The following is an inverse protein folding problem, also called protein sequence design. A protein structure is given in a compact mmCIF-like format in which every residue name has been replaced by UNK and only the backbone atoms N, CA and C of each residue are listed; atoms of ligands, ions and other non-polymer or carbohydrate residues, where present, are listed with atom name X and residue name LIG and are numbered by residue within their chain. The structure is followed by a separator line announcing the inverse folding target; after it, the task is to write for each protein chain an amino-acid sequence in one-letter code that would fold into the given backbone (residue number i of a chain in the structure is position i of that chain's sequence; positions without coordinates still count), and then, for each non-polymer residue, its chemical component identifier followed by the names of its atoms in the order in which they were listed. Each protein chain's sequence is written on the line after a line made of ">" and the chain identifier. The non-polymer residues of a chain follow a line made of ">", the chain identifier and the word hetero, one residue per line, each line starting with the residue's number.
data_IF_302309338476
#
_entry.id   IF_302309338476
#
_cell.length_a   1.000
_cell.length_b   1.000
_cell.length_c   1.000
_cell.angle_alpha   90.00
_cell.angle_beta   90.00
_cell.angle_gamma   90.00
#
_symmetry.space_group_name_H-M   'P 1'
#
loop_
_entity.id
_entity.type
_entity.pdbx_description
1 polymer ?
#
# COMPACT_ATOMS: atom_id res chain seq x y z
N UNK A 1 -26.50 -8.36 -19.19
CA UNK A 1 -24.39 -8.82 -19.01
C UNK A 1 -24.28 -9.30 -17.78
N UNK A 2 -23.74 -10.84 -18.35
CA UNK A 2 -23.63 -11.55 -17.24
C UNK A 2 -21.72 -11.67 -16.52
N UNK A 3 -22.05 -11.56 -15.42
CA UNK A 3 -20.62 -11.56 -14.32
C UNK A 3 -20.15 -12.69 -14.17
N UNK A 4 -19.12 -13.12 -15.49
CA UNK A 4 -18.62 -14.46 -15.78
C UNK A 4 -16.93 -14.13 -15.01
N UNK A 5 -17.55 -14.84 -14.41
CA UNK A 5 -16.42 -15.74 -13.20
C UNK A 5 -15.07 -15.90 -13.62
N UNK A 6 -13.89 -15.26 -13.15
CA UNK A 6 -12.36 -15.40 -13.47
C UNK A 6 -12.09 -16.67 -12.81
N UNK A 7 -13.07 -17.51 -13.21
CA UNK A 7 -12.31 -19.32 -12.79
C UNK A 7 -11.56 -20.36 -13.86
N UNK A 8 -11.41 -19.90 -15.02
CA UNK A 8 -11.33 -20.34 -15.98
C UNK A 8 -9.70 -20.67 -17.00
N UNK A 9 -8.58 -19.79 -16.31
CA UNK A 9 -6.98 -19.97 -16.60
C UNK A 9 -6.22 -19.85 -15.52
N UNK A 10 -5.65 -20.66 -15.05
CA UNK A 10 -4.47 -20.87 -14.37
C UNK A 10 -3.19 -19.82 -14.26
N UNK A 11 -3.02 -18.34 -14.10
CA UNK A 11 -2.56 -17.73 -13.94
C UNK A 11 -2.03 -17.61 -12.99
N UNK A 12 -2.53 -17.36 -11.70
CA UNK A 12 -2.24 -17.21 -10.31
C UNK A 12 -2.15 -18.69 -9.08
N UNK A 13 -2.01 -18.93 -8.49
CA UNK A 13 -1.98 -20.07 -7.21
C UNK A 13 -3.53 -18.78 -6.84
N UNK A 14 -4.49 -20.02 -6.44
CA UNK A 14 -5.75 -18.94 -5.95
C UNK A 14 -6.05 -17.79 -5.17
N UNK A 15 -4.81 -18.12 -3.94
CA UNK A 15 -4.80 -17.09 -3.05
C UNK A 15 -4.20 -15.92 -3.44
N UNK A 16 -3.42 -15.54 -4.66
CA UNK A 16 -3.02 -14.07 -4.49
C UNK A 16 -3.40 -12.74 -5.73
N UNK A 17 -3.24 -11.86 -5.78
CA UNK A 17 -3.34 -11.05 -6.92
C UNK A 17 -2.32 -9.99 -6.49
N UNK A 18 -2.15 -9.38 -8.06
CA UNK A 18 -0.72 -8.38 -8.04
C UNK A 18 -1.77 -6.88 -8.42
N UNK A 19 -1.20 -5.90 -8.41
CA UNK A 19 -1.52 -4.76 -8.98
C UNK A 19 -0.30 -4.38 -10.02
N UNK A 20 -0.82 -3.85 -10.97
CA UNK A 20 0.38 -3.48 -11.94
C UNK A 20 -0.58 -1.97 -12.13
N UNK A 21 -0.55 -0.73 -11.33
CA UNK A 21 -0.74 0.67 -11.59
C UNK A 21 -0.18 1.39 -12.97
N UNK A 22 -1.09 1.44 -13.93
CA UNK A 22 -0.82 2.07 -15.24
C UNK A 22 -0.48 3.75 -14.77
N UNK A 23 -0.05 4.26 -15.86
CA UNK A 23 0.05 5.48 -15.72
C UNK A 23 -1.06 6.71 -16.10
N UNK A 24 -1.27 7.84 -15.17
CA UNK A 24 -2.30 8.81 -15.67
C UNK A 24 -3.25 8.55 -16.32
N UNK A 25 -3.62 8.27 -17.36
CA UNK A 25 -3.65 7.72 -18.62
C UNK A 25 -3.46 6.45 -19.04
N UNK A 26 -4.67 5.43 -18.41
CA UNK A 26 -4.58 3.94 -18.81
C UNK A 26 -5.50 3.60 -17.76
N UNK A 27 -6.32 1.96 -17.95
CA UNK A 27 -6.78 1.31 -16.81
C UNK A 27 -5.88 0.63 -15.99
N UNK A 28 -6.05 1.01 -14.87
CA UNK A 28 -5.31 -0.09 -13.93
C UNK A 28 -5.69 -2.24 -14.38
N UNK A 29 -4.31 -2.87 -14.51
CA UNK A 29 -4.75 -3.93 -14.88
C UNK A 29 -4.47 -5.26 -13.54
N UNK A 30 -5.35 -5.02 -12.84
CA UNK A 30 -5.10 -6.89 -12.31
C UNK A 30 -4.73 -7.89 -13.13
N UNK A 31 -3.11 -8.00 -13.06
CA UNK A 31 -2.42 -9.04 -13.99
C UNK A 31 -1.20 -8.90 -12.91
N UNK A 32 -0.43 -10.63 -13.02
CA UNK A 32 0.67 -10.40 -12.86
C UNK A 32 1.93 -10.58 -13.98
N UNK A 33 2.74 -9.61 -13.63
CA UNK A 33 3.61 -9.52 -15.64
C UNK A 33 4.69 -9.85 -14.86
N UNK A 34 5.48 -9.35 -15.72
CA UNK A 34 7.11 -9.72 -15.63
C UNK A 34 7.67 -9.10 -14.61
N UNK A 35 8.84 -9.04 -13.52
CA UNK A 35 8.73 -8.24 -12.71
C UNK A 35 10.67 -7.73 -12.75
N UNK A 36 10.49 -6.18 -12.80
CA UNK A 36 11.73 -5.87 -12.99
C UNK A 36 12.72 -5.64 -11.94
N UNK A 37 12.39 -6.13 -10.73
CA UNK A 37 13.14 -6.26 -9.51
C UNK A 37 12.41 -7.61 -8.54
N UNK A 38 13.49 -7.97 -7.62
CA UNK A 38 12.90 -8.96 -6.77
C UNK A 38 11.83 -8.42 -5.89
N UNK A 39 10.97 -9.53 -5.48
CA UNK A 39 9.95 -8.86 -4.38
C UNK A 39 10.72 -8.99 -3.27
N UNK A 40 10.45 -7.96 -2.60
CA UNK A 40 10.70 -8.05 -1.08
C UNK A 40 8.96 -8.27 -0.67
N UNK A 41 8.95 -9.23 0.94
CA UNK A 41 7.67 -9.35 1.35
C UNK A 41 7.60 -9.29 2.40
N UNK A 42 6.81 -8.42 2.84
CA UNK A 42 6.19 -7.93 4.64
C UNK A 42 5.13 -8.29 4.72
N UNK A 43 5.20 -8.94 6.21
CA UNK A 43 4.81 -9.92 7.04
C UNK A 43 3.16 -9.31 7.21
N UNK A 44 1.90 -9.47 7.10
CA UNK A 44 0.71 -9.13 7.61
C UNK A 44 0.75 -9.11 8.47
N UNK A 45 -0.46 -8.26 9.76
CA UNK A 45 -0.56 -8.16 10.42
C UNK A 45 -2.32 -8.95 10.48
N UNK A 46 -2.06 -10.48 11.35
CA UNK A 46 -3.39 -11.50 10.67
C UNK A 46 -4.38 -10.59 12.12
N UNK A 47 -3.97 -10.10 13.05
CA UNK A 47 -4.92 -9.30 13.77
C UNK A 47 -6.07 -8.00 13.41
N UNK A 48 -5.47 -8.02 11.72
CA UNK A 48 -6.24 -6.42 11.13
C UNK A 48 -7.35 -7.01 9.94
N UNK A 49 -7.76 -6.54 10.23
CA UNK A 49 -8.93 -7.32 8.54
C UNK A 49 -8.60 -6.12 7.71
N UNK A 50 -7.23 -5.54 7.91
CA UNK A 50 -6.84 -4.56 6.07
C UNK A 50 -5.35 -5.47 5.95
N UNK A 51 -4.97 -5.18 4.89
CA UNK A 51 -3.58 -5.30 4.43
C UNK A 51 -2.42 -4.39 5.42
N UNK A 52 -2.20 -4.73 6.90
CA UNK A 52 -1.39 -3.81 7.17
C UNK A 52 -0.19 -4.43 7.43
N UNK A 53 1.31 -3.87 7.79
CA UNK A 53 2.07 -4.12 8.33
C UNK A 53 3.14 -3.05 8.91
N UNK A 54 3.46 -3.90 10.16
CA UNK A 54 4.38 -3.13 10.93
C UNK A 54 5.53 -2.04 9.92
N UNK A 55 5.54 -0.46 11.03
CA UNK A 55 6.37 0.28 10.92
C UNK A 55 7.03 0.82 11.80
N UNK A 56 8.20 0.66 12.01
CA UNK A 56 9.17 0.85 12.62
C UNK A 56 9.81 2.60 12.72
N UNK A 57 10.26 2.88 11.23
CA UNK A 57 10.82 3.67 11.12
C UNK A 57 10.38 4.44 9.46
N UNK A 58 10.80 6.13 9.53
CA UNK A 58 10.50 6.87 8.51
C UNK A 58 11.59 7.49 8.54
N UNK A 59 12.29 7.58 7.18
CA UNK A 59 13.54 8.82 7.02
C UNK A 59 13.13 9.40 5.64
N UNK A 60 13.75 10.92 5.67
CA UNK A 60 13.80 11.71 4.67
C UNK A 60 15.16 12.64 4.64
N UNK A 61 15.78 12.46 3.33
CA UNK A 61 16.76 13.21 3.30
C UNK A 61 18.10 12.45 3.93
N UNK A 62 17.68 11.18 4.50
CA UNK A 62 19.07 10.27 4.90
C UNK A 62 18.77 10.79 6.36
N UNK A 63 17.91 11.44 7.18
CA UNK A 63 17.44 11.85 8.53
C UNK A 63 16.46 10.98 8.63
N UNK A 64 16.29 10.01 9.65
CA UNK A 64 14.97 9.61 10.75
C UNK A 64 14.13 10.82 10.87
N UNK A 65 13.00 11.15 9.90
CA UNK A 65 11.98 11.98 11.00
C UNK A 65 11.16 11.50 11.70
N UNK A 66 10.97 10.39 11.55
CA UNK A 66 10.41 9.29 12.72
C UNK A 66 10.71 7.96 12.88
N UNK A 67 10.28 8.23 14.36
CA UNK A 67 10.46 6.82 14.94
C UNK A 67 9.68 6.56 16.02
N UNK A 68 8.94 5.25 16.05
CA UNK A 68 8.38 4.97 17.34
C UNK A 68 8.31 3.56 17.84
N UNK A 69 8.04 3.42 19.20
CA UNK A 69 8.16 2.12 19.30
C UNK A 69 6.65 1.57 19.67
N UNK A 70 6.44 0.44 19.17
CA UNK A 70 4.86 -0.01 19.04
C UNK A 70 4.25 -0.22 17.77
N UNK A 71 3.21 -1.23 18.10
CA UNK A 71 2.76 -1.43 16.78
C UNK A 71 1.56 -0.31 16.30
N UNK A 72 2.80 0.48 15.14
CA UNK A 72 2.00 0.75 14.20
C UNK A 72 2.21 0.19 12.99
N UNK A 73 0.68 0.45 12.74
CA UNK A 73 0.06 -0.67 11.14
C UNK A 73 0.13 0.63 9.74
N UNK A 74 0.83 0.83 8.68
CA UNK A 74 0.80 0.97 7.82
C UNK A 74 -0.33 0.24 6.87
N UNK A 75 -0.97 0.76 6.35
CA UNK A 75 -2.37 0.23 5.88
C UNK A 75 -2.07 0.49 4.34
N UNK A 76 -1.72 -0.61 3.41
CA UNK A 76 -1.85 -0.99 1.88
C UNK A 76 -3.31 -0.44 1.35
N UNK A 77 -3.80 0.89 0.57
CA UNK A 77 -5.25 0.51 0.22
C UNK A 77 -4.89 1.13 -1.28
N UNK A 78 -5.61 0.06 -2.35
CA UNK A 78 -5.84 0.48 -3.32
C UNK A 78 -6.98 1.22 -3.61
N UNK A 79 -8.22 2.03 -2.88
CA UNK A 79 -8.88 2.20 -2.95
C UNK A 79 -8.64 3.76 -2.32
N UNK A 80 -7.75 4.11 -1.90
CA UNK A 80 -7.46 5.11 -1.52
C UNK A 80 -6.64 6.38 -2.76
N UNK A 81 -6.73 7.22 -3.07
CA UNK A 81 -6.13 8.19 -4.01
C UNK A 81 -4.64 8.42 -3.31
N UNK A 82 -4.13 9.21 -2.84
CA UNK A 82 -3.64 9.85 -1.79
C UNK A 82 -2.36 8.88 -0.81
N UNK A 83 -1.46 9.70 -0.13
CA UNK A 83 -1.06 8.88 1.54
C UNK A 83 -1.36 9.85 2.25
N UNK A 84 -1.31 9.05 3.42
CA UNK A 84 -1.70 9.76 4.49
C UNK A 84 -1.19 9.64 5.91
N UNK A 85 -0.35 10.09 6.31
CA UNK A 85 0.61 10.33 7.30
C UNK A 85 0.12 11.48 8.30
N UNK A 86 0.77 10.96 9.91
CA UNK A 86 0.77 11.73 11.33
C UNK A 86 0.71 13.17 10.73
N UNK A 87 -0.19 13.86 10.96
CA UNK A 87 -0.44 15.56 10.76
C UNK A 87 1.25 16.25 11.08
N UNK A 88 1.52 15.48 12.02
CA UNK A 88 3.18 16.27 12.60
C UNK A 88 4.03 15.97 11.58
N UNK A 89 4.00 15.12 10.51
CA UNK A 89 5.06 15.13 9.64
C UNK A 89 4.41 15.69 7.96
N UNK A 90 3.43 15.94 8.16
CA UNK A 90 2.50 16.99 7.44
C UNK A 90 3.40 18.17 6.85
N UNK A 91 4.64 18.30 6.21
CA UNK A 91 4.69 20.01 5.74
C UNK A 91 3.80 20.73 5.29
N UNK A 92 3.22 21.97 6.00
CA UNK A 92 1.74 22.91 5.66
C UNK A 92 2.54 23.90 4.44
N UNK A 93 3.99 23.96 3.85
CA UNK A 93 4.47 25.32 3.86
C UNK A 93 4.81 24.55 2.27
N UNK A 94 4.96 23.50 1.57
CA UNK A 94 5.24 23.16 0.23
C UNK A 94 3.73 23.11 -0.46
N UNK A 95 4.04 24.01 -1.03
CA UNK A 95 3.08 23.88 -2.33
C UNK A 95 3.26 22.70 -3.24
N UNK A 96 4.27 21.80 -3.14
CA UNK A 96 4.45 20.40 -4.23
C UNK A 96 4.06 19.00 -3.70
N UNK A 97 3.09 19.00 -2.15
CA UNK A 97 2.67 18.23 -1.38
C UNK A 97 0.87 17.63 -2.37
N UNK A 98 1.09 17.62 -3.35
CA UNK A 98 -0.32 17.55 -4.11
C UNK A 98 -0.22 16.13 -3.78
N UNK A 99 -1.28 15.26 -3.30
CA UNK A 99 -1.39 13.89 -2.74
C UNK A 99 -0.85 13.47 -1.11
N UNK A 100 -0.51 14.60 -0.11
CA UNK A 100 -0.13 14.46 0.99
C UNK A 100 -0.92 14.83 1.92
N UNK A 101 -1.61 14.06 2.46
CA UNK A 101 -2.75 14.33 3.50
C UNK A 101 -2.44 13.95 5.30
N UNK A 102 -3.11 15.20 5.83
CA UNK A 102 -3.37 14.51 7.69
C UNK A 102 -4.18 13.79 8.25
N UNK A 103 -3.58 12.60 8.77
CA UNK A 103 -4.50 11.54 9.31
C UNK A 103 -4.92 11.41 10.59
N UNK A 104 -4.90 13.14 11.24
CA UNK A 104 -5.07 13.35 12.35
C UNK A 104 -6.70 13.19 12.75
N UNK A 105 -7.49 13.14 11.61
CA UNK A 105 -8.83 12.96 11.34
C UNK A 105 -9.51 11.50 11.08
N UNK A 106 -8.90 10.64 10.35
CA UNK A 106 -9.08 9.86 9.95
C UNK A 106 -9.04 8.26 11.25
N UNK A 107 -9.85 8.53 11.61
CA UNK A 107 -10.58 7.16 12.58
C UNK A 107 -11.03 5.98 11.41
N UNK A 108 -10.24 5.42 11.11
CA UNK A 108 -10.43 3.89 10.67
C UNK A 108 -11.33 3.44 11.62
N UNK A 109 -12.66 2.71 10.76
CA UNK A 109 -13.47 2.44 11.66
C UNK A 109 -13.27 0.82 12.39
N UNK A 110 -12.33 0.48 12.18
CA UNK A 110 -11.72 -0.98 12.77
C UNK A 110 -11.01 -1.39 13.76
N UNK A 111 -10.89 -0.12 14.70
CA UNK A 111 -9.70 -0.60 15.67
C UNK A 111 -7.96 -0.11 15.90
N UNK A 112 -7.70 0.26 14.28
CA UNK A 112 -6.67 0.79 13.94
C UNK A 112 -6.17 1.73 14.28
N UNK A 113 -4.92 2.18 15.09
CA UNK A 113 -4.30 3.19 15.16
C UNK A 113 -3.53 3.69 14.38
N UNK A 114 -4.13 3.24 12.88
CA UNK A 114 -3.25 3.66 11.89
C UNK A 114 -3.21 4.55 11.10
N UNK A 115 -2.32 5.78 11.60
CA UNK A 115 -1.70 7.25 11.33
C UNK A 115 -1.28 7.04 9.58
N UNK A 116 -1.12 5.64 8.99
CA UNK A 116 -0.38 5.95 7.98
C UNK A 116 -1.11 4.52 6.77
N UNK A 117 -1.63 5.41 5.79
CA UNK A 117 -1.98 5.04 4.56
C UNK A 117 -1.59 5.12 3.43
N UNK A 118 -0.95 4.23 2.99
CA UNK A 118 -0.35 4.17 1.52
C UNK A 118 -1.32 3.68 0.42
N UNK A 119 -2.10 4.91 -0.26
CA UNK A 119 -2.55 4.96 -1.41
C UNK A 119 -2.33 4.64 -2.86
N UNK A 120 -2.76 5.15 -4.10
CA UNK A 120 -2.46 4.89 -5.26
C UNK A 120 -1.38 6.14 -5.41
N UNK A 121 -0.86 7.04 -5.00
CA UNK A 121 0.31 7.95 -5.27
C UNK A 121 1.57 7.09 -4.97
N UNK A 122 1.54 6.55 -3.86
CA UNK A 122 2.51 5.33 -3.35
C UNK A 122 2.54 4.03 -3.73
N UNK A 123 1.44 3.85 -3.93
CA UNK A 123 1.31 2.23 -4.62
C UNK A 123 2.21 2.36 -6.11
N UNK A 124 1.67 3.36 -7.24
CA UNK A 124 2.02 3.88 -8.01
C UNK A 124 3.85 3.53 -8.62
N UNK A 125 4.14 3.73 -7.54
CA UNK A 125 5.99 3.29 -7.45
C UNK A 125 6.56 2.34 -7.41
N UNK A 126 5.22 1.42 -7.02
CA UNK A 126 5.77 0.08 -6.70
C UNK A 126 4.51 -1.03 -7.79
N UNK A 127 5.30 -2.18 -8.02
CA UNK A 127 4.84 -3.41 -8.16
C UNK A 127 3.93 -4.33 -6.95
N UNK A 128 2.73 -4.55 -6.69
CA UNK A 128 2.69 -4.68 -5.50
C UNK A 128 1.76 -6.06 -5.70
N UNK A 129 2.18 -7.13 -4.49
CA UNK A 129 1.65 -8.74 -4.81
C UNK A 129 0.92 -8.84 -3.06
N UNK A 130 -0.49 -9.35 -2.90
CA UNK A 130 -0.81 -9.30 -2.12
C UNK A 130 -1.57 -10.87 -2.32
N UNK A 131 -0.79 -11.91 -1.38
CA UNK A 131 -0.43 -12.96 -0.74
C UNK A 131 -1.46 -13.45 0.40
N UNK A 132 -2.60 -14.02 0.57
CA UNK A 132 -3.56 -14.65 1.34
C UNK A 132 -2.85 -15.14 2.02
N UNK A 133 -2.66 -16.66 1.50
CA UNK A 133 -2.59 -17.74 1.84
C UNK A 133 -1.11 -17.82 2.60
N UNK A 134 -0.12 -16.72 2.48
CA UNK A 134 0.87 -16.72 3.43
C UNK A 134 0.68 -14.94 4.38
N UNK A 135 -0.13 -14.91 4.41
CA UNK A 135 -0.42 -13.46 5.16
C UNK A 135 0.17 -12.76 4.69
N UNK A 136 0.70 -12.03 3.29
CA UNK A 136 1.89 -10.99 3.33
C UNK A 136 1.88 -9.88 2.30
N UNK A 137 2.28 -9.14 1.92
CA UNK A 137 2.59 -8.00 0.95
C UNK A 137 4.10 -8.48 0.18
N UNK A 138 3.86 -8.37 -1.02
CA UNK A 138 5.27 -8.18 -1.44
C UNK A 138 5.23 -7.13 -2.27
N UNK A 139 6.71 -5.97 -2.54
CA UNK A 139 6.69 -4.94 -3.15
C UNK A 139 8.28 -4.83 -3.60
N UNK A 140 7.99 -4.65 -4.85
CA UNK A 140 9.20 -4.82 -6.04
C UNK A 140 9.39 -2.89 -6.88
N UNK A 141 10.16 -2.42 -7.29
CA UNK A 141 10.09 -0.98 -7.55
C UNK A 141 9.44 -1.33 -8.80
N UNK A 142 8.79 0.13 -8.73
CA UNK A 142 8.60 0.09 -10.30
C UNK A 142 9.61 0.80 -11.44
N UNK A 143 10.16 0.17 -12.57
CA UNK A 143 10.93 0.74 -13.69
C UNK A 143 9.75 1.48 -14.39
#
# INVERSE_FOLDING_TARGET
>A
MSCRSLHSRRFLPRSRFCLWPLPLVGTATLACGALSAPLRFLSVDKSSYYWTVALSRVQWGGKTEWTQSGLNAILFDTGTTGVYLPGSLVNKDSSCSLLIFASDEISIAAGLNAQWILGGAFLRQFYSVYDYAHGRVGLAPRR
#
